data_IF_752349592503
#
_entry.id   IF_752349592503
#
_cell.length_a   1.000
_cell.length_b   1.000
_cell.length_c   1.000
_cell.angle_alpha   90.00
_cell.angle_beta   90.00
_cell.angle_gamma   90.00
#
_symmetry.space_group_name_H-M   'P 1'
#
loop_
_entity.id
_entity.type
_entity.pdbx_description
1 polymer ?
#
# COMPACT_ATOMS: atom_id res chain seq x y z
N UNK A 1 -7.65 9.55 -2.26
CA UNK A 1 -7.10 8.02 -2.79
C UNK A 1 -6.26 8.22 -2.26
N UNK A 2 -5.82 6.42 -1.63
CA UNK A 2 -4.46 5.88 -1.15
C UNK A 2 -3.86 4.74 -1.54
N UNK A 3 -2.70 4.90 -1.58
CA UNK A 3 -2.02 3.63 -2.53
C UNK A 3 -0.84 3.67 -1.96
N UNK A 4 -0.04 2.15 -2.06
CA UNK A 4 0.90 2.21 -1.58
C UNK A 4 2.23 1.03 -2.45
N UNK A 5 3.49 1.33 -2.20
CA UNK A 5 4.94 0.95 -2.75
C UNK A 5 5.27 0.29 -2.13
N UNK A 6 5.57 -1.21 -2.12
CA UNK A 6 6.83 -1.32 -1.54
C UNK A 6 8.13 -1.32 -1.86
N UNK A 7 8.83 -1.39 -0.80
CA UNK A 7 10.76 -1.43 -1.29
C UNK A 7 11.52 -1.51 -0.02
N UNK A 8 12.46 -2.50 -0.05
CA UNK A 8 13.66 -3.13 1.01
C UNK A 8 14.00 -1.55 1.12
N UNK A 9 14.57 -0.77 0.61
CA UNK A 9 15.90 0.62 0.73
C UNK A 9 15.36 1.65 0.25
N UNK A 10 15.19 2.98 0.86
CA UNK A 10 15.40 3.80 0.46
C UNK A 10 16.81 4.67 -0.18
N UNK A 11 17.13 4.80 -1.27
CA UNK A 11 18.31 5.53 -1.72
C UNK A 11 18.16 6.73 -2.01
N UNK A 12 19.35 7.20 -2.19
CA UNK A 12 19.52 8.94 -2.60
C UNK A 12 18.36 8.60 -4.66
N UNK A 13 18.61 7.91 -5.27
CA UNK A 13 17.67 7.50 -6.35
C UNK A 13 16.31 7.41 -6.25
N UNK A 14 16.08 6.75 -4.94
CA UNK A 14 14.41 6.97 -4.90
C UNK A 14 13.47 8.11 -4.35
N UNK A 15 14.84 8.89 -3.21
CA UNK A 15 13.79 9.85 -2.98
C UNK A 15 14.01 11.17 -4.13
N UNK A 16 15.56 10.85 -4.91
CA UNK A 16 14.57 12.05 -6.03
C UNK A 16 13.50 11.45 -6.64
N UNK A 17 13.61 10.42 -6.85
CA UNK A 17 12.23 9.80 -7.84
C UNK A 17 10.97 10.46 -7.30
N UNK A 18 10.54 9.92 -5.87
CA UNK A 18 9.56 10.59 -5.18
C UNK A 18 9.60 11.76 -5.24
N UNK A 19 10.68 13.20 -4.87
CA UNK A 19 10.65 14.08 -5.31
C UNK A 19 10.16 15.01 -6.55
N UNK A 20 10.38 14.07 -7.60
CA UNK A 20 10.18 14.79 -8.85
C UNK A 20 8.89 14.25 -9.34
N UNK A 21 8.14 13.19 -8.74
CA UNK A 21 6.87 12.92 -8.85
C UNK A 21 6.06 13.82 -8.31
N UNK A 22 6.45 14.45 -7.05
CA UNK A 22 5.81 15.23 -6.13
C UNK A 22 5.70 16.50 -6.86
N UNK A 23 6.39 16.71 -7.60
CA UNK A 23 6.92 18.65 -8.66
C UNK A 23 6.03 18.30 -9.58
N UNK A 24 5.80 16.75 -10.20
CA UNK A 24 5.01 16.82 -11.46
C UNK A 24 3.53 16.67 -11.37
N UNK A 25 3.21 15.99 -10.13
CA UNK A 25 1.93 15.87 -10.40
C UNK A 25 1.11 17.07 -9.44
N UNK A 26 2.09 17.62 -8.84
CA UNK A 26 1.67 18.75 -8.14
C UNK A 26 1.77 20.10 -9.24
N UNK A 27 2.00 20.21 -10.10
CA UNK A 27 2.17 20.73 -11.40
C UNK A 27 0.41 20.73 -12.72
N UNK A 28 0.89 19.07 -12.34
CA UNK A 28 -0.16 18.68 -13.41
C UNK A 28 -1.62 18.59 -13.04
N UNK A 29 -1.95 18.79 -11.48
CA UNK A 29 -2.98 18.83 -10.74
C UNK A 29 -3.65 20.63 -10.41
N UNK A 30 -2.89 21.68 -10.69
CA UNK A 30 -3.03 22.76 -10.64
C UNK A 30 -4.37 23.41 -10.87
N UNK A 31 -4.80 22.94 -12.10
CA UNK A 31 -5.83 23.18 -12.79
C UNK A 31 -7.52 22.38 -12.25
N UNK A 32 -6.99 21.57 -10.96
CA UNK A 32 -8.47 20.58 -10.75
C UNK A 32 -8.36 20.97 -9.07
N UNK A 33 -9.40 20.47 -8.73
CA UNK A 33 -9.68 20.66 -7.15
C UNK A 33 -8.26 19.50 -6.19
N UNK A 34 -7.31 19.56 -6.62
CA UNK A 34 -6.72 19.16 -5.71
C UNK A 34 -5.95 19.50 -4.41
N UNK A 35 -6.16 19.55 -3.25
CA UNK A 35 -6.10 19.84 -2.01
C UNK A 35 -4.96 19.25 -1.64
N UNK A 36 -4.63 18.35 -1.78
CA UNK A 36 -3.38 17.60 -1.22
C UNK A 36 -2.92 16.48 -2.01
N UNK A 37 -1.09 16.97 -2.49
CA UNK A 37 -1.05 15.42 -3.17
C UNK A 37 0.26 15.05 -2.09
N UNK A 38 0.37 14.00 -1.77
CA UNK A 38 1.52 13.44 -0.76
C UNK A 38 2.15 12.38 -0.83
N UNK A 39 3.09 12.08 -0.75
CA UNK A 39 4.55 11.07 -1.10
C UNK A 39 4.99 10.82 0.50
N UNK A 40 4.39 10.01 1.32
CA UNK A 40 5.15 9.72 2.45
C UNK A 40 6.11 8.63 2.32
N UNK A 41 7.28 8.97 2.95
CA UNK A 41 8.59 7.97 2.61
C UNK A 41 8.43 7.29 4.00
N UNK A 42 7.93 5.68 4.73
CA UNK A 42 7.89 5.56 6.02
C UNK A 42 8.84 4.27 5.51
N UNK A 43 10.34 4.41 6.53
CA UNK A 43 11.47 3.73 6.63
C UNK A 43 11.07 2.71 7.61
N UNK A 44 11.33 1.36 7.52
CA UNK A 44 11.35 0.62 8.46
C UNK A 44 12.83 -0.27 8.48
N UNK A 45 12.83 -0.68 10.10
CA UNK A 45 13.95 -0.87 10.81
C UNK A 45 14.60 -2.61 9.70
N UNK A 46 15.22 -2.60 9.47
CA UNK A 46 15.94 -4.43 8.80
C UNK A 46 15.02 -5.83 10.34
N UNK A 47 15.04 -5.37 11.44
CA UNK A 47 14.52 -5.43 12.75
C UNK A 47 13.30 -5.63 13.06
N UNK A 48 12.65 -5.52 11.94
CA UNK A 48 10.86 -4.95 12.34
C UNK A 48 9.93 -6.40 12.42
N UNK A 49 10.78 -7.73 12.31
CA UNK A 49 9.88 -8.98 12.89
C UNK A 49 10.52 -9.67 13.34
N UNK A 50 11.74 -9.28 13.91
CA UNK A 50 13.06 -10.22 14.55
C UNK A 50 12.52 -10.31 16.11
N UNK A 51 11.02 -9.55 16.62
CA UNK A 51 10.82 -9.19 17.99
C UNK A 51 10.09 -10.56 18.77
N UNK A 52 8.98 -11.58 17.51
CA UNK A 52 9.08 -12.57 18.23
C UNK A 52 8.59 -13.59 16.49
N UNK A 53 8.68 -15.14 17.22
CA UNK A 53 8.33 -15.73 16.08
C UNK A 53 6.81 -16.27 16.10
N UNK A 54 6.50 -16.11 16.76
CA UNK A 54 4.91 -16.33 17.23
C UNK A 54 4.17 -15.66 15.52
N UNK A 55 3.34 -16.39 14.72
CA UNK A 55 2.48 -15.64 13.46
C UNK A 55 1.75 -15.10 13.99
N UNK A 56 1.37 -13.96 13.29
CA UNK A 56 0.30 -13.20 12.98
C UNK A 56 -0.78 -13.37 12.29
N UNK A 57 -1.41 -12.07 12.34
CA UNK A 57 -2.63 -12.02 10.68
C UNK A 57 -1.80 -10.82 9.48
N UNK A 58 -0.69 -9.93 9.97
CA UNK A 58 0.30 -9.23 8.94
C UNK A 58 1.39 -9.20 9.38
N UNK A 59 2.08 -9.37 8.71
CA UNK A 59 2.33 -10.39 7.88
C UNK A 59 2.31 -11.87 9.12
N UNK A 60 2.23 -12.87 8.08
CA UNK A 60 1.44 -14.35 8.76
C UNK A 60 3.36 -14.71 8.83
N UNK A 61 4.41 -14.96 8.41
CA UNK A 61 5.71 -14.64 8.54
C UNK A 61 6.42 -13.79 9.42
N UNK A 62 7.31 -13.90 10.14
CA UNK A 62 8.07 -13.36 10.52
C UNK A 62 9.68 -13.13 10.14
N UNK A 63 9.64 -13.92 8.62
CA UNK A 63 10.98 -14.01 7.93
C UNK A 63 10.79 -12.72 7.91
N UNK A 64 12.28 -11.89 8.00
CA UNK A 64 12.37 -10.39 7.77
C UNK A 64 12.59 -10.09 6.43
N UNK A 65 12.96 -10.61 5.40
CA UNK A 65 12.32 -10.87 3.96
C UNK A 65 11.10 -9.95 3.56
N UNK A 66 9.97 -10.63 4.62
CA UNK A 66 8.70 -10.02 4.45
C UNK A 66 8.55 -8.52 4.90
N UNK A 67 10.07 -7.97 5.49
CA UNK A 67 9.76 -6.40 6.50
C UNK A 67 10.05 -5.18 5.14
N UNK A 68 9.25 -4.82 4.31
CA UNK A 68 9.70 -3.62 3.82
C UNK A 68 9.18 -2.27 3.94
N UNK A 69 9.75 -1.38 3.61
CA UNK A 69 9.26 -0.22 4.16
C UNK A 69 8.85 0.04 2.48
N UNK A 70 7.95 1.30 3.15
CA UNK A 70 6.80 1.52 1.52
C UNK A 70 7.03 3.25 1.25
N UNK A 71 6.52 3.71 0.42
CA UNK A 71 5.84 4.84 0.27
C UNK A 71 4.73 4.92 0.13
N UNK A 72 4.02 5.85 0.46
CA UNK A 72 2.50 5.90 1.15
C UNK A 72 1.83 7.49 -0.11
N UNK A 73 1.30 6.87 -1.39
CA UNK A 73 0.57 7.65 -2.26
C UNK A 73 -0.74 8.17 -1.24
N UNK A 74 -1.21 9.70 -1.43
CA UNK A 74 -2.29 10.07 -0.96
C UNK A 74 -2.10 11.55 -1.88
N UNK A 75 -3.79 11.67 -2.50
CA UNK A 75 -3.52 12.59 -3.19
C UNK A 75 -5.62 12.88 -2.63
N UNK A 76 -5.65 14.20 -2.03
CA UNK A 76 -7.25 14.52 -1.39
C UNK A 76 -7.81 16.07 -2.70
N UNK A 77 -8.70 15.65 -2.85
CA UNK A 77 -9.48 16.64 -3.79
C UNK A 77 -10.96 16.63 -3.02
N UNK A 78 -11.66 18.20 -3.52
CA UNK A 78 -13.02 18.46 -3.18
C UNK A 78 -14.03 18.52 -4.12
N UNK A 79 -13.60 18.32 -5.29
CA UNK A 79 -14.54 18.53 -6.72
C UNK A 79 -14.84 16.83 -7.26
N UNK A 80 -15.74 16.01 -6.91
CA UNK A 80 -16.31 14.89 -7.02
C UNK A 80 -16.37 14.84 -8.97
N UNK A 81 -16.50 15.85 -9.25
CA UNK A 81 -15.91 15.80 -11.38
C UNK A 81 -14.80 15.06 -11.38
N UNK A 82 -13.59 15.68 -10.59
CA UNK A 82 -12.40 15.16 -10.60
C UNK A 82 -11.71 13.93 -10.30
N UNK A 83 -12.73 12.98 -9.79
CA UNK A 83 -12.66 11.97 -9.39
C UNK A 83 -12.07 10.72 -10.29
N UNK A 84 -12.44 10.83 -11.56
CA UNK A 84 -11.49 9.99 -12.54
C UNK A 84 -10.02 10.53 -12.71
N UNK A 85 -9.93 11.77 -13.06
CA UNK A 85 -8.76 12.28 -13.28
C UNK A 85 -7.68 11.60 -11.99
N UNK A 86 -8.38 12.12 -10.59
CA UNK A 86 -7.29 11.82 -9.63
C UNK A 86 -7.00 10.19 -9.32
N UNK A 87 -8.09 9.29 -9.37
CA UNK A 87 -7.62 8.15 -9.22
C UNK A 87 -6.79 7.64 -10.83
N UNK A 88 -6.73 8.10 -12.18
CA UNK A 88 -6.24 7.53 -13.02
C UNK A 88 -4.51 8.46 -12.71
N UNK A 89 -4.60 9.42 -12.05
CA UNK A 89 -3.11 9.72 -12.22
C UNK A 89 -2.23 9.55 -11.18
N UNK A 90 -3.26 8.56 -10.42
CA UNK A 90 -2.10 8.36 -8.90
C UNK A 90 -2.52 6.52 -9.46
N UNK A 91 -3.08 6.46 -9.72
CA UNK A 91 -2.76 4.97 -10.24
C UNK A 91 -1.31 4.70 -11.56
N UNK A 92 -1.21 6.02 -12.15
CA UNK A 92 -0.23 5.92 -13.25
C UNK A 92 1.14 6.24 -12.22
N UNK A 93 0.82 7.56 -11.20
CA UNK A 93 2.22 7.53 -10.22
C UNK A 93 2.91 5.99 -9.29
N UNK A 94 1.65 5.43 -9.10
CA UNK A 94 1.77 4.19 -8.48
C UNK A 94 2.98 3.38 -9.41
N UNK A 95 1.88 2.87 -10.57
CA UNK A 95 2.61 2.07 -11.55
C UNK A 95 4.12 2.61 -12.25
N UNK A 96 4.64 3.81 -11.76
CA UNK A 96 5.35 4.05 -11.98
C UNK A 96 6.94 3.64 -11.32
N UNK A 97 6.36 3.87 -9.84
CA UNK A 97 6.91 3.98 -8.90
C UNK A 97 7.38 2.33 -8.91
N UNK A 98 6.45 1.48 -8.75
CA UNK A 98 6.69 0.14 -9.09
C UNK A 98 7.63 0.06 -9.71
N UNK A 99 7.98 0.26 -11.10
CA UNK A 99 8.73 0.19 -12.14
C UNK A 99 10.14 0.38 -11.80
N UNK A 100 10.22 2.04 -11.11
CA UNK A 100 11.52 2.66 -10.76
C UNK A 100 11.73 1.30 -9.93
N UNK A 101 11.68 0.95 -8.46
CA UNK A 101 11.71 0.72 -7.25
C UNK A 101 12.56 -1.32 -8.25
N UNK A 102 11.89 -1.75 -8.95
CA UNK A 102 12.40 -2.80 -9.90
C UNK A 102 13.24 -2.53 -10.68
N UNK A 103 13.31 -1.78 -11.07
CA UNK A 103 14.51 -1.12 -12.25
C UNK A 103 15.58 -0.84 -11.52
N UNK A 104 15.59 0.03 -10.10
CA UNK A 104 16.72 0.35 -9.37
C UNK A 104 16.97 -1.73 -8.39
N UNK A 105 16.50 -2.40 -8.67
CA UNK A 105 17.31 -4.26 -8.41
C UNK A 105 16.71 -4.08 -6.86
N UNK A 106 15.65 -4.15 -7.05
CA UNK A 106 15.15 -4.52 -5.51
C UNK A 106 14.07 -5.14 -5.48
N UNK A 107 14.12 -6.65 -4.56
CA UNK A 107 12.73 -7.59 -4.90
C UNK A 107 11.73 -7.01 -3.91
N UNK A 108 10.69 -6.97 -4.66
CA UNK A 108 9.50 -6.59 -4.18
C UNK A 108 8.47 -7.16 -4.47
N UNK A 109 8.16 -7.96 -5.53
CA UNK A 109 7.33 -8.55 -6.38
C UNK A 109 6.39 -9.86 -5.54
N UNK A 110 6.64 -10.39 -4.50
CA UNK A 110 5.87 -10.73 -3.44
C UNK A 110 5.83 -9.95 -2.06
N UNK A 111 5.64 -8.73 -2.11
CA UNK A 111 5.77 -8.20 -0.91
C UNK A 111 4.49 -8.04 -0.65
N UNK A 112 3.57 -8.27 0.67
CA UNK A 112 2.23 -8.02 1.37
C UNK A 112 1.86 -6.60 1.06
N UNK A 113 1.04 -6.50 0.64
CA UNK A 113 0.19 -4.64 0.98
C UNK A 113 -0.17 -4.92 2.28
N UNK A 114 0.32 -3.45 2.91
CA UNK A 114 -0.71 -3.85 4.47
C UNK A 114 -2.12 -3.11 4.32
N UNK A 115 -2.82 -4.02 5.00
CA UNK A 115 -4.37 -3.71 5.24
C UNK A 115 -5.15 -2.36 4.87
N UNK A 116 -4.21 -1.87 6.03
CA UNK A 116 -4.91 -0.54 6.50
C UNK A 116 -4.65 0.15 5.60
N UNK A 117 -4.07 0.69 4.47
CA UNK A 117 -3.72 0.73 3.73
C UNK A 117 -3.84 0.75 1.66
N UNK A 118 -4.33 -0.36 1.91
CA UNK A 118 -4.46 -1.16 0.29
C UNK A 118 -5.51 -1.07 -0.13
N UNK A 119 -5.12 -0.55 -1.50
CA UNK A 119 -6.11 -0.10 -2.69
C UNK A 119 -7.50 -0.65 -2.60
N UNK A 120 -8.37 -0.41 -2.85
CA UNK A 120 -9.95 -0.64 -2.90
C UNK A 120 -9.62 -1.81 -3.78
N UNK A 121 -10.54 -2.93 -3.34
CA UNK A 121 -10.84 -3.54 -4.63
C UNK A 121 -9.49 -4.48 -4.42
N UNK A 122 -8.24 -4.33 -3.72
CA UNK A 122 -6.88 -5.36 -3.79
C UNK A 122 -7.18 -6.77 -2.96
N UNK A 123 -6.77 -7.54 -3.47
CA UNK A 123 -7.28 -9.50 -3.40
C UNK A 123 -6.60 -9.50 -2.23
N UNK A 124 -7.40 -10.59 -1.11
CA UNK A 124 -7.29 -10.70 0.60
C UNK A 124 -5.57 -11.48 0.14
N UNK A 125 -5.18 -12.54 -0.66
CA UNK A 125 -4.32 -13.09 -1.11
C UNK A 125 -2.81 -12.39 -1.01
N UNK A 126 -3.48 -10.45 -1.72
CA UNK A 126 -2.30 -10.12 -1.69
C UNK A 126 -1.85 -9.20 -0.18
N UNK A 127 -2.85 -9.62 0.53
CA UNK A 127 -2.25 -8.71 2.10
C UNK A 127 -2.37 -9.52 2.60
N UNK A 128 -2.77 -10.84 2.52
CA UNK A 128 -2.54 -11.79 3.56
C UNK A 128 -1.74 -12.90 3.66
N UNK A 129 -1.72 -13.19 2.44
CA UNK A 129 -0.46 -14.62 2.20
C UNK A 129 -1.31 -15.82 2.69
N UNK A 130 -0.48 -16.62 3.43
CA UNK A 130 -0.84 -18.05 4.05
C UNK A 130 -1.40 -17.38 5.04
N UNK A 131 -1.74 -16.79 5.58
CA UNK A 131 -2.51 -16.45 6.93
C UNK A 131 -4.75 -16.17 6.38
N UNK A 132 -4.46 -16.15 5.57
CA UNK A 132 -5.98 -15.87 4.43
C UNK A 132 -6.72 -17.12 5.22
N UNK A 133 -6.14 -18.26 4.47
CA UNK A 133 -7.50 -19.55 5.14
C UNK A 133 -7.34 -19.51 6.99
N UNK A 134 -6.88 -19.04 7.14
CA UNK A 134 -7.04 -19.22 9.13
C UNK A 134 -7.84 -18.32 9.39
N UNK A 135 -7.97 -17.14 8.77
CA UNK A 135 -8.43 -15.46 9.13
C UNK A 135 -9.94 -16.02 8.78
N UNK A 136 -10.29 -15.98 7.44
CA UNK A 136 -11.53 -17.16 6.93
C UNK A 136 -12.45 -17.63 7.89
N UNK A 137 -10.95 -19.02 8.42
CA UNK A 137 -11.95 -20.36 9.88
C UNK A 137 -12.26 -19.05 11.14
N UNK A 138 -11.54 -18.16 11.32
CA UNK A 138 -11.57 -17.52 12.69
C UNK A 138 -12.64 -16.68 12.43
N UNK A 139 -13.14 -15.34 11.41
CA UNK A 139 -14.05 -15.21 11.00
C UNK A 139 -15.76 -15.95 10.83
N UNK A 140 -15.81 -17.51 10.12
CA UNK A 140 -16.29 -18.36 10.28
C UNK A 140 -17.20 -18.85 11.74
N UNK A 141 -15.90 -18.77 12.33
CA UNK A 141 -16.00 -19.18 13.87
C UNK A 141 -16.86 -18.02 14.74
N UNK A 142 -16.36 -16.94 14.81
CA UNK A 142 -16.45 -15.76 15.62
C UNK A 142 -17.92 -15.06 14.90
N UNK A 143 -17.93 -14.51 13.60
CA UNK A 143 -19.41 -13.95 12.90
C UNK A 143 -19.63 -15.07 11.93
N UNK A 144 -20.25 -16.38 12.37
CA UNK A 144 -21.22 -17.14 11.14
C UNK A 144 -22.23 -16.36 10.53
N UNK A 145 -23.45 -15.34 11.19
CA UNK A 145 -24.14 -14.89 10.22
C UNK A 145 -23.22 -13.91 9.38
N UNK A 146 -22.11 -13.34 9.52
CA UNK A 146 -21.20 -12.42 8.65
C UNK A 146 -21.58 -11.27 9.30
N UNK A 147 -22.27 -10.65 10.06
CA UNK A 147 -22.62 -9.10 10.32
C UNK A 147 -21.29 -8.25 10.82
N UNK A 148 -20.96 -8.81 10.25
CA UNK A 148 -19.54 -7.42 10.16
C UNK A 148 -19.44 -7.13 8.76
N UNK A 149 -19.71 -8.19 7.73
CA UNK A 149 -20.22 -7.76 6.11
C UNK A 149 -20.41 -6.66 6.00
N UNK A 150 -21.97 -6.38 6.94
CA UNK A 150 -22.22 -4.69 6.91
C UNK A 150 -21.73 -3.60 7.29
N UNK A 151 -20.26 -3.74 7.79
CA UNK A 151 -19.41 -2.40 7.62
C UNK A 151 -18.61 -2.54 6.31
N UNK A 152 -17.75 -1.48 6.56
CA UNK A 152 -16.97 -1.39 5.69
C UNK A 152 -15.75 -2.18 5.97
N UNK A 153 -14.35 -1.97 5.14
CA UNK A 153 -13.38 -2.86 5.47
C UNK A 153 -13.27 -4.06 4.47
N UNK A 154 -12.44 -5.00 4.83
CA UNK A 154 -11.94 -6.57 3.77
C UNK A 154 -13.21 -7.25 4.13
N UNK A 155 -13.07 -8.07 3.46
CA UNK A 155 -14.44 -9.43 3.62
C UNK A 155 -13.66 -10.67 3.46
N UNK A 156 -13.61 -11.21 4.24
CA UNK A 156 -13.41 -12.70 4.41
C UNK A 156 -13.80 -13.80 4.25
#
# INVERSE_FOLDING_TARGET
>A
MFSWVPLEQFTPSILEMVKNQTLFYGSKLKGYSATLISYDVIPYLPSLYDHSDTPSAFPSSRDPGQGHSFIELYYGWTDPNDDAIMQQVGAESVAYMKQFVADAGQDVANALLYPNCAPSGTALEDMYGDALERLQSIRSAVDPDNVMSLTGGWRF
#
